data_IF_246670579394
#
_entry.id   IF_246670579394
#
_cell.length_a   1.000
_cell.length_b   1.000
_cell.length_c   1.000
_cell.angle_alpha   90.00
_cell.angle_beta   90.00
_cell.angle_gamma   90.00
#
_symmetry.space_group_name_H-M   'P 1'
#
loop_
_entity.id
_entity.type
_entity.pdbx_description
1 polymer ?
#
# COMPACT_ATOMS: atom_id res chain seq x y z
N UNK A 1 20.88 16.50 -20.28
CA UNK A 1 19.94 15.96 -20.75
C UNK A 1 19.17 14.60 -20.86
N UNK A 2 18.28 14.31 -20.36
CA UNK A 2 18.14 12.84 -20.03
C UNK A 2 18.24 11.87 -21.13
N UNK A 3 18.91 10.81 -20.70
CA UNK A 3 19.06 9.41 -21.94
C UNK A 3 17.71 9.16 -22.18
N UNK A 4 16.75 8.61 -20.92
CA UNK A 4 15.23 8.14 -21.08
C UNK A 4 14.47 8.93 -20.71
N UNK A 5 13.25 8.25 -21.07
CA UNK A 5 12.16 9.61 -20.61
C UNK A 5 11.67 8.93 -18.88
N UNK A 6 11.83 7.66 -18.84
CA UNK A 6 11.24 6.95 -17.59
C UNK A 6 12.23 6.14 -16.59
N UNK A 7 12.70 6.42 -15.59
CA UNK A 7 13.50 5.54 -14.72
C UNK A 7 12.49 4.39 -14.35
N UNK A 8 12.91 3.48 -14.08
CA UNK A 8 12.37 2.11 -13.32
C UNK A 8 12.48 1.48 -12.11
N UNK A 9 12.42 1.65 -11.12
CA UNK A 9 13.10 0.53 -9.64
C UNK A 9 11.76 0.02 -8.95
N UNK A 10 11.86 -1.24 -9.14
CA UNK A 10 10.59 -2.56 -8.39
C UNK A 10 11.53 -2.87 -7.71
N UNK A 11 10.54 -2.79 -6.25
CA UNK A 11 11.01 -3.86 -4.69
C UNK A 11 10.15 -4.94 -5.22
N UNK A 12 10.93 -6.42 -5.64
CA UNK A 12 9.92 -7.33 -5.84
C UNK A 12 9.15 -8.32 -4.26
N UNK A 13 9.90 -7.83 -3.26
CA UNK A 13 9.31 -8.35 -2.28
C UNK A 13 8.58 -7.57 -1.70
N UNK A 14 8.12 -5.81 -2.02
CA UNK A 14 7.17 -5.32 -1.59
C UNK A 14 5.89 -5.82 -1.35
N UNK A 15 5.08 -5.68 -0.39
CA UNK A 15 3.45 -6.57 -0.84
C UNK A 15 3.58 -7.70 -0.39
N UNK A 16 4.48 -8.75 -0.40
CA UNK A 16 4.51 -10.05 -0.26
C UNK A 16 3.64 -10.78 1.10
N UNK A 17 3.91 -9.60 2.57
CA UNK A 17 3.83 -9.75 3.67
C UNK A 17 1.85 -9.79 3.71
N UNK A 18 1.36 -9.54 2.46
CA UNK A 18 0.05 -8.56 3.23
C UNK A 18 -1.05 -9.60 3.01
N UNK A 19 -1.30 -10.91 2.25
CA UNK A 19 -2.00 -11.96 2.61
C UNK A 19 -1.62 -13.06 3.37
N UNK A 20 -0.47 -13.25 4.20
CA UNK A 20 0.32 -13.48 4.99
C UNK A 20 -0.39 -13.33 6.36
N UNK A 21 -0.62 -11.83 6.52
CA UNK A 21 -0.84 -10.90 7.54
C UNK A 21 0.46 -10.57 8.40
N UNK A 22 1.54 -10.03 7.71
CA UNK A 22 3.12 -9.73 7.64
C UNK A 22 2.75 -8.19 7.57
N UNK A 23 3.63 -7.34 8.25
CA UNK A 23 3.48 -5.97 8.35
C UNK A 23 5.19 -5.72 8.08
N UNK A 24 5.19 -5.78 6.49
CA UNK A 24 6.21 -5.50 5.89
C UNK A 24 7.07 -7.22 5.36
N UNK A 25 8.17 -6.73 4.69
CA UNK A 25 9.00 -7.97 3.73
C UNK A 25 10.86 -7.83 4.15
N UNK A 26 11.21 -7.06 5.17
CA UNK A 26 12.79 -6.76 5.32
C UNK A 26 12.81 -8.04 5.95
N UNK A 27 14.27 -8.57 5.55
CA UNK A 27 15.28 -9.21 6.83
C UNK A 27 14.25 -11.01 7.12
N UNK A 28 13.70 -11.15 8.10
CA UNK A 28 13.19 -12.00 8.58
C UNK A 28 11.69 -12.40 8.05
N UNK A 29 11.08 -11.39 7.95
CA UNK A 29 10.10 -11.05 7.59
C UNK A 29 9.71 -12.16 6.35
N UNK A 30 10.96 -11.27 5.73
CA UNK A 30 10.73 -12.21 3.82
C UNK A 30 10.80 -13.82 4.31
N UNK A 31 11.55 -14.28 5.11
CA UNK A 31 11.55 -15.40 4.94
C UNK A 31 10.51 -16.80 5.21
N UNK A 32 9.92 -15.79 6.20
CA UNK A 32 8.47 -16.26 6.93
C UNK A 32 7.34 -15.85 6.29
N UNK A 33 7.35 -15.09 5.11
CA UNK A 33 6.41 -14.65 4.54
C UNK A 33 6.18 -15.72 3.21
N UNK A 34 7.63 -16.08 2.78
CA UNK A 34 7.30 -17.33 1.51
C UNK A 34 7.51 -18.66 2.18
N UNK A 35 7.51 -18.52 3.43
CA UNK A 35 7.32 -20.42 4.67
C UNK A 35 5.80 -20.01 4.41
N UNK A 36 5.04 -19.03 4.50
CA UNK A 36 3.36 -19.31 4.56
C UNK A 36 2.81 -19.02 3.21
N UNK A 37 3.65 -19.13 2.43
CA UNK A 37 3.20 -19.19 0.99
C UNK A 37 2.93 -17.92 0.27
N UNK A 38 3.60 -16.46 0.47
CA UNK A 38 3.16 -15.45 -0.04
C UNK A 38 3.80 -15.60 -1.00
N UNK A 39 3.52 -14.93 -2.25
CA UNK A 39 3.54 -14.57 -3.38
C UNK A 39 4.03 -13.00 -4.10
N UNK A 40 4.96 -12.44 -4.75
CA UNK A 40 5.43 -11.40 -5.21
C UNK A 40 4.04 -10.60 -5.79
N UNK A 41 3.78 -9.35 -5.28
CA UNK A 41 2.87 -8.59 -6.00
C UNK A 41 3.09 -7.74 -6.78
N UNK A 42 4.99 -7.15 -6.15
CA UNK A 42 5.22 -5.66 -6.73
C UNK A 42 5.57 -5.97 -8.52
N UNK A 43 5.97 -7.04 -9.18
CA UNK A 43 6.31 -7.82 -10.10
C UNK A 43 5.00 -7.03 -11.00
N UNK A 44 3.75 -8.06 -10.73
CA UNK A 44 3.03 -8.22 -11.46
C UNK A 44 2.33 -6.72 -11.24
N UNK A 45 2.55 -5.71 -10.89
CA UNK A 45 2.01 -4.22 -10.76
C UNK A 45 3.17 -3.40 -11.47
N UNK A 46 4.36 -3.72 -11.70
CA UNK A 46 5.32 -3.20 -12.70
C UNK A 46 4.91 -3.66 -13.71
N UNK A 47 4.47 -4.68 -14.18
CA UNK A 47 3.66 -4.76 -15.52
C UNK A 47 2.94 -4.46 -16.06
N UNK A 48 1.82 -4.23 -14.92
CA UNK A 48 0.72 -3.48 -15.10
C UNK A 48 1.22 -2.10 -15.50
N UNK A 49 1.64 -1.87 -15.14
CA UNK A 49 2.19 -0.05 -15.57
C UNK A 49 2.67 -0.07 -16.48
N UNK A 50 3.75 -0.89 -16.62
CA UNK A 50 4.96 -0.59 -18.24
C UNK A 50 4.02 -1.02 -19.12
N UNK A 51 2.91 -1.57 -19.48
CA UNK A 51 1.60 -2.49 -20.24
C UNK A 51 1.01 -0.75 -20.48
N UNK A 52 0.61 0.04 -19.92
CA UNK A 52 -0.31 1.40 -19.71
C UNK A 52 0.79 2.07 -20.28
N UNK A 53 1.73 2.44 -20.65
CA UNK A 53 2.86 3.37 -21.16
C UNK A 53 2.56 3.21 -22.42
N UNK A 54 2.29 4.59 -23.20
CA UNK A 54 2.71 4.93 -24.66
C UNK A 54 4.06 4.17 -25.13
N UNK A 55 3.72 3.55 -26.27
CA UNK A 55 4.98 2.80 -27.19
C UNK A 55 5.99 3.77 -27.82
N UNK A 56 6.12 4.75 -27.26
CA UNK A 56 7.11 5.74 -27.82
C UNK A 56 8.21 6.01 -26.68
N UNK A 57 7.53 5.25 -24.90
CA UNK A 57 7.93 5.71 -24.24
C UNK A 57 9.66 5.17 -24.06
N UNK A 58 10.78 5.63 -23.52
CA UNK A 58 12.42 4.88 -23.49
C UNK A 58 12.32 4.78 -21.49
N UNK A 59 12.38 3.67 -21.09
CA UNK A 59 12.77 3.24 -20.00
C UNK A 59 14.03 2.99 -20.07
N UNK A 60 14.74 2.92 -18.66
CA UNK A 60 15.82 2.90 -17.76
C UNK A 60 15.41 2.41 -17.13
N UNK A 61 16.26 1.19 -16.66
CA UNK A 61 15.22 0.23 -15.45
C UNK A 61 16.95 -0.48 -14.84
N UNK A 62 16.30 -1.13 -13.66
CA UNK A 62 17.25 -1.56 -13.37
C UNK A 62 17.52 -3.18 -13.16
N UNK A 63 18.42 -3.77 -13.03
CA UNK A 63 18.71 -5.33 -13.23
C UNK A 63 17.58 -6.61 -12.79
N UNK A 64 17.13 -7.29 -13.20
CA UNK A 64 16.72 -8.68 -12.83
C UNK A 64 15.12 -8.36 -12.66
N UNK A 65 14.69 -8.94 -10.96
CA UNK A 65 13.48 -8.66 -10.52
C UNK A 65 13.37 -7.05 -10.50
N UNK A 66 14.32 -6.22 -10.27
CA UNK A 66 14.04 -4.69 -10.10
C UNK A 66 13.80 -3.94 -11.19
N UNK A 67 13.03 -4.68 -12.14
CA UNK A 67 12.14 -3.95 -12.99
C UNK A 67 12.48 -4.70 -14.89
N UNK A 68 14.02 -4.93 -15.44
CA UNK A 68 14.02 -5.58 -16.27
C UNK A 68 13.49 -6.72 -16.53
N UNK A 69 12.97 -7.97 -16.11
CA UNK A 69 12.18 -8.81 -15.71
C UNK A 69 10.60 -8.52 -16.40
N UNK A 70 10.24 -7.75 -15.70
CA UNK A 70 9.14 -7.12 -15.84
C UNK A 70 8.74 -6.09 -17.21
N UNK A 71 10.21 -5.21 -17.33
CA UNK A 71 10.09 -4.98 -18.55
C UNK A 71 9.99 -5.90 -19.93
N UNK A 72 10.86 -6.73 -19.68
CA UNK A 72 10.57 -7.98 -20.64
C UNK A 72 9.02 -8.56 -20.68
N UNK A 73 8.52 -8.78 -20.17
CA UNK A 73 7.45 -9.64 -19.29
C UNK A 73 6.49 -8.47 -20.44
N UNK A 74 6.53 -7.31 -19.90
CA UNK A 74 5.48 -6.35 -20.41
C UNK A 74 5.48 -6.35 -22.09
N UNK A 75 6.78 -6.35 -22.79
CA UNK A 75 6.88 -6.27 -24.56
C UNK A 75 7.26 -5.47 -24.83
N UNK A 76 8.14 -4.78 -23.77
CA UNK A 76 8.95 -3.48 -23.81
C UNK A 76 10.27 -3.68 -24.43
N UNK A 77 10.82 -4.88 -25.16
CA UNK A 77 12.48 -5.08 -25.04
C UNK A 77 12.98 -3.79 -25.95
N UNK A 78 12.73 -3.60 -27.03
CA UNK A 78 13.18 -2.08 -28.29
C UNK A 78 13.20 -1.37 -27.13
N UNK A 79 12.45 -0.88 -26.41
CA UNK A 79 12.54 0.78 -25.57
C UNK A 79 13.73 0.43 -23.87
N UNK A 80 14.13 -0.26 -23.96
CA UNK A 80 14.52 -0.12 -22.37
C UNK A 80 15.89 -0.43 -22.63
N UNK A 81 16.75 0.39 -21.78
CA UNK A 81 17.90 0.00 -21.67
C UNK A 81 18.59 -0.53 -20.15
N UNK A 82 19.17 -1.33 -19.44
CA UNK A 82 19.36 -1.86 -17.95
C UNK A 82 20.20 -1.49 -17.44
N UNK A 83 20.28 -0.79 -16.54
CA UNK A 83 21.21 0.01 -15.85
C UNK A 83 21.86 -0.98 -14.81
N UNK A 84 23.49 -0.71 -14.97
CA UNK A 84 24.17 -1.87 -13.59
C UNK A 84 24.58 -1.14 -12.33
N UNK A 85 23.41 -1.39 -11.60
CA UNK A 85 23.08 -0.80 -10.28
C UNK A 85 23.36 -1.67 -9.62
N UNK A 86 22.63 -3.25 -9.63
CA UNK A 86 22.21 -4.03 -8.58
C UNK A 86 22.35 -5.36 -9.32
N UNK A 87 22.74 -6.40 -8.70
CA UNK A 87 22.98 -7.92 -9.22
C UNK A 87 21.25 -8.33 -9.98
N UNK A 88 21.58 -9.32 -10.90
CA UNK A 88 20.88 -9.62 -11.79
C UNK A 88 20.21 -11.08 -10.79
N UNK A 89 20.46 -11.19 -10.44
CA UNK A 89 20.09 -12.86 -9.34
C UNK A 89 20.58 -12.36 -8.13
N UNK A 90 19.62 -13.23 -6.96
CA UNK A 90 19.42 -13.06 -5.69
C UNK A 90 18.90 -12.00 -5.00
N UNK A 91 19.12 -11.86 -3.46
CA UNK A 91 18.28 -10.74 -3.01
C UNK A 91 18.14 -9.55 -3.09
N UNK A 92 17.40 -8.72 -3.06
CA UNK A 92 17.37 -7.07 -3.69
C UNK A 92 17.16 -6.67 -1.98
N UNK A 93 17.90 -5.60 -1.57
CA UNK A 93 17.99 -4.66 -0.66
C UNK A 93 17.83 -3.04 -0.39
N UNK A 94 17.36 -2.53 0.28
CA UNK A 94 17.27 -1.07 0.12
C UNK A 94 18.26 -0.46 -0.31
N UNK A 95 19.65 -1.20 -0.13
CA UNK A 95 21.17 -0.27 -0.61
C UNK A 95 21.05 -0.25 -2.14
N UNK A 96 20.37 -1.47 -3.32
CA UNK A 96 20.36 -1.60 -4.49
C UNK A 96 19.27 -0.26 -5.23
N UNK A 97 18.35 -0.39 -4.10
CA UNK A 97 17.16 0.42 -4.51
C UNK A 97 17.77 2.24 -4.42
N UNK A 98 18.36 2.10 -3.31
CA UNK A 98 19.26 3.72 -3.27
C UNK A 98 20.01 3.99 -4.69
N UNK A 99 21.15 2.97 -4.64
CA UNK A 99 22.10 2.84 -5.94
C UNK A 99 21.25 3.17 -6.87
N UNK A 100 20.35 2.44 -7.53
CA UNK A 100 19.52 2.23 -8.73
C UNK A 100 19.10 3.86 -8.69
N UNK A 101 18.25 4.18 -7.75
CA UNK A 101 17.93 5.43 -7.99
C UNK A 101 18.71 6.95 -7.92
N UNK A 102 19.87 6.85 -7.00
CA UNK A 102 20.89 7.82 -6.95
C UNK A 102 21.19 7.89 -8.52
N UNK A 103 21.81 6.67 -8.98
CA UNK A 103 21.95 6.33 -11.01
C UNK A 103 21.21 6.99 -11.56
N UNK A 104 20.24 6.80 -11.70
CA UNK A 104 18.84 7.30 -12.89
C UNK A 104 18.24 8.36 -12.73
N UNK A 105 19.02 9.48 -11.62
CA UNK A 105 18.02 10.51 -11.27
C UNK A 105 18.63 11.45 -12.31
N UNK A 106 19.49 11.38 -12.77
CA UNK A 106 19.98 12.69 -13.54
C UNK A 106 19.96 12.03 -15.37
N UNK A 107 19.04 10.70 -15.14
CA UNK A 107 19.50 10.73 -16.65
C UNK A 107 17.91 10.04 -16.80
N UNK A 108 17.04 10.85 -16.57
CA UNK A 108 15.53 10.22 -16.62
C UNK A 108 14.64 11.48 -16.24
N UNK A 109 13.53 11.64 -17.05
CA UNK A 109 12.28 13.16 -16.68
C UNK A 109 11.71 12.70 -15.32
N UNK A 110 11.37 11.12 -15.28
CA UNK A 110 10.62 10.78 -14.31
C UNK A 110 10.98 9.65 -13.47
N UNK A 111 11.37 9.50 -12.49
CA UNK A 111 11.74 8.38 -11.26
C UNK A 111 10.48 7.91 -11.15
N UNK A 112 9.94 6.29 -11.70
CA UNK A 112 9.24 5.53 -11.11
C UNK A 112 9.76 4.27 -10.26
N UNK A 113 9.17 4.41 -8.97
CA UNK A 113 9.26 2.98 -8.20
C UNK A 113 7.93 2.29 -7.65
N UNK A 114 8.03 1.32 -7.90
CA UNK A 114 6.80 0.01 -7.91
C UNK A 114 7.18 -0.56 -6.01
N UNK A 115 6.79 -0.39 -4.85
CA UNK A 115 7.02 -0.53 -3.64
C UNK A 115 5.59 -0.08 -2.65
N UNK A 116 5.74 -0.10 -1.27
CA UNK A 116 5.68 0.65 -0.51
C UNK A 116 6.24 2.04 0.07
N UNK A 117 6.04 2.55 1.04
CA UNK A 117 6.22 3.26 2.22
C UNK A 117 7.73 3.61 2.36
N UNK A 118 8.51 2.22 2.49
CA UNK A 118 9.66 1.71 3.17
C UNK A 118 10.34 2.44 1.78
N UNK A 119 9.85 1.88 0.63
CA UNK A 119 10.89 1.76 -0.61
C UNK A 119 10.73 3.50 -0.89
N UNK A 120 9.70 4.09 -1.18
CA UNK A 120 9.27 5.39 -1.32
C UNK A 120 10.42 6.16 0.05
N UNK A 121 10.69 5.92 1.16
CA UNK A 121 11.50 6.20 1.55
C UNK A 121 13.07 6.50 1.62
N UNK A 122 13.58 5.37 0.82
CA UNK A 122 14.94 4.49 0.32
C UNK A 122 15.02 5.96 -1.07
N UNK A 123 14.12 5.72 -2.18
CA UNK A 123 14.64 6.59 -3.71
C UNK A 123 14.40 7.74 -2.30
N UNK A 124 13.45 9.01 -2.03
CA UNK A 124 13.69 10.13 -1.90
C UNK A 124 15.18 10.38 -1.24
N UNK A 125 15.45 9.38 0.06
CA UNK A 125 16.71 9.59 0.70
C UNK A 125 17.65 9.73 -0.36
N UNK A 126 17.74 8.84 -1.49
CA UNK A 126 19.20 8.88 -2.57
C UNK A 126 18.67 9.89 -3.59
N UNK A 127 17.74 10.45 -3.72
CA UNK A 127 17.52 11.78 -4.79
C UNK A 127 17.28 13.33 -4.58
N UNK A 128 16.35 12.92 -3.51
CA UNK A 128 16.31 14.35 -2.93
C UNK A 128 15.21 15.02 -4.49
N UNK A 129 15.39 16.25 -4.61
CA UNK A 129 14.73 17.07 -5.71
C UNK A 129 15.14 17.08 -7.09
N UNK A 130 16.31 15.85 -7.14
CA UNK A 130 16.86 15.91 -8.48
C UNK A 130 16.22 15.58 -9.86
N UNK A 131 14.83 14.76 -8.96
CA UNK A 131 14.22 14.17 -10.28
C UNK A 131 12.91 13.69 -9.93
N UNK A 132 11.30 14.09 -10.65
CA UNK A 132 10.15 13.70 -10.64
C UNK A 132 10.06 12.56 -10.23
N UNK A 133 9.24 12.12 -8.70
CA UNK A 133 8.92 10.41 -8.34
C UNK A 133 7.57 10.75 -8.98
N UNK A 134 7.39 9.19 -9.05
CA UNK A 134 5.98 8.81 -9.20
C UNK A 134 6.05 7.29 -8.01
N UNK A 135 5.36 6.28 -7.28
CA UNK A 135 5.03 5.25 -6.63
C UNK A 135 4.55 4.58 -7.36
N UNK A 136 4.17 3.48 -7.54
CA UNK A 136 3.26 2.52 -8.19
C UNK A 136 2.82 1.62 -6.72
N UNK A 137 1.55 1.53 -6.67
CA UNK A 137 1.41 0.99 -5.17
C UNK A 137 1.47 -0.66 -5.29
N UNK A 138 2.00 -1.52 -4.66
CA UNK A 138 2.67 -2.47 -4.49
C UNK A 138 1.57 -3.72 -3.36
N UNK A 139 0.62 -2.74 -3.66
CA UNK A 139 -0.63 -3.52 -2.61
C UNK A 139 -0.67 -3.87 -1.44
N UNK A 140 0.67 -2.66 -0.50
CA UNK A 140 0.79 -2.44 0.85
C UNK A 140 -0.31 -1.33 1.42
N UNK A 141 -0.94 -1.04 2.57
CA UNK A 141 -0.83 0.20 3.10
C UNK A 141 -0.12 1.58 2.93
N UNK A 142 -0.39 2.10 2.33
CA UNK A 142 0.70 3.32 2.31
C UNK A 142 0.12 4.86 2.83
N UNK A 143 1.16 5.97 3.13
CA UNK A 143 0.61 6.86 3.96
C UNK A 143 1.90 8.09 3.08
N UNK A 144 2.71 7.88 2.20
CA UNK A 144 3.05 8.75 1.51
C UNK A 144 2.00 9.67 0.35
N UNK A 145 2.46 10.21 0.50
CA UNK A 145 1.45 11.74 -1.04
C UNK A 145 2.00 11.13 -2.47
N UNK A 146 2.85 9.92 -2.35
CA UNK A 146 3.68 10.21 -3.49
C UNK A 146 3.41 9.20 -4.75
N UNK A 147 2.14 8.12 -4.34
CA UNK A 147 1.45 7.33 -5.10
C UNK A 147 0.77 7.52 -6.07
N UNK A 148 0.57 6.97 -6.80
CA UNK A 148 -0.80 6.56 -7.69
C UNK A 148 -2.08 5.59 -7.16
N UNK A 149 -3.10 5.73 -7.82
CA UNK A 149 -4.23 5.17 -6.80
C UNK A 149 -3.99 3.28 -7.51
N UNK A 150 -3.32 3.60 -8.92
CA UNK A 150 -3.22 2.23 -9.74
C UNK A 150 -1.92 2.18 -10.45
N UNK A 151 -1.85 1.08 -11.13
CA UNK A 151 -0.64 1.02 -11.99
C UNK A 151 -0.99 1.99 -13.20
N UNK A 152 -2.81 1.70 -13.78
CA UNK A 152 -3.11 2.50 -15.08
C UNK A 152 -2.96 3.77 -14.91
N UNK A 153 -3.48 4.24 -13.18
CA UNK A 153 -3.61 6.03 -13.26
C UNK A 153 -1.89 6.14 -13.56
N UNK A 154 -0.95 5.64 -12.68
CA UNK A 154 0.67 5.89 -12.60
C UNK A 154 1.00 6.25 -13.97
N UNK A 155 0.57 5.01 -14.62
CA UNK A 155 1.08 5.49 -16.51
C UNK A 155 0.09 6.81 -17.29
N UNK A 156 -1.00 6.75 -16.86
CA UNK A 156 -1.25 7.60 -17.28
C UNK A 156 -0.65 9.39 -16.90
N UNK A 157 -0.42 9.17 -15.52
CA UNK A 157 -0.07 10.55 -15.10
C UNK A 157 1.45 10.83 -15.52
N UNK A 158 2.26 9.82 -16.06
CA UNK A 158 3.38 9.91 -16.44
C UNK A 158 3.44 10.00 -18.38
N UNK A 159 2.24 9.66 -18.70
CA UNK A 159 2.10 9.96 -20.21
C UNK A 159 1.92 11.67 -20.03
N UNK A 160 1.30 12.21 -18.97
CA UNK A 160 0.81 13.67 -19.39
C UNK A 160 1.85 14.23 -18.92
N UNK A 161 2.61 14.15 -17.71
CA UNK A 161 4.15 14.67 -17.09
C UNK A 161 5.03 14.49 -18.19
N UNK A 162 5.34 13.54 -19.49
CA UNK A 162 5.94 13.65 -20.70
C UNK A 162 5.97 14.46 -21.34
N UNK A 163 4.06 14.63 -21.61
CA UNK A 163 3.94 15.66 -22.64
C UNK A 163 3.68 17.14 -21.83
N UNK A 164 4.32 17.49 -20.99
CA UNK A 164 3.91 19.00 -20.41
C UNK A 164 2.65 18.87 -20.15
N UNK A 165 1.37 17.83 -20.05
CA UNK A 165 0.19 18.72 -19.44
C UNK A 165 -0.21 18.32 -18.15
N UNK A 166 1.05 17.49 -17.30
CA UNK A 166 0.71 18.25 -15.78
C UNK A 166 1.91 18.79 -14.61
N UNK A 167 1.17 19.37 -14.26
CA UNK A 167 2.20 20.28 -13.40
C UNK A 167 2.98 19.00 -12.46
N UNK A 168 3.98 20.03 -12.32
CA UNK A 168 4.80 19.24 -10.50
C UNK A 168 4.32 19.86 -9.01
N UNK A 169 3.94 19.07 -7.89
CA UNK A 169 3.88 19.52 -6.89
C UNK A 169 4.83 18.45 -5.72
N UNK A 170 4.81 19.68 -4.62
CA UNK A 170 5.38 18.64 -3.32
C UNK A 170 4.81 17.55 -2.87
N UNK A 171 5.20 16.48 -2.54
CA UNK A 171 4.36 15.49 -1.59
C UNK A 171 5.18 15.27 -0.53
N UNK A 172 4.46 15.26 0.50
CA UNK A 172 5.48 14.31 1.86
C UNK A 172 5.63 12.73 1.63
N UNK A 173 6.95 12.05 2.03
CA UNK A 173 7.21 11.07 1.73
C UNK A 173 7.44 10.78 3.59
N UNK A 174 6.68 9.75 3.95
CA UNK A 174 5.96 9.49 5.31
C UNK A 174 6.00 7.97 5.34
N UNK A 175 6.73 7.73 6.66
CA UNK A 175 6.68 6.31 7.11
C UNK A 175 6.64 6.08 8.27
N UNK A 176 6.34 4.45 8.97
CA UNK A 176 5.71 4.42 10.23
C UNK A 176 6.80 4.66 11.06
N UNK A 177 6.93 5.24 11.83
CA UNK A 177 8.10 5.05 13.02
C UNK A 177 7.94 3.64 13.83
N UNK A 178 9.25 2.72 13.75
CA UNK A 178 9.47 1.39 14.11
C UNK A 178 9.50 1.53 15.57
N UNK A 179 9.92 2.45 16.12
CA UNK A 179 10.06 2.65 17.92
C UNK A 179 8.70 2.96 18.38
N UNK A 180 7.92 3.53 17.74
CA UNK A 180 6.81 3.91 18.61
C UNK A 180 5.67 2.29 17.99
N UNK A 181 5.93 2.29 16.99
CA UNK A 181 5.14 0.77 16.42
C UNK A 181 5.31 -0.37 17.33
N UNK A 182 6.67 -0.62 18.20
CA UNK A 182 6.84 -1.87 18.68
C UNK A 182 6.30 -1.63 20.24
N UNK A 183 6.06 -0.13 20.40
CA UNK A 183 5.19 -0.03 21.77
C UNK A 183 3.81 -0.02 21.21
N UNK A 184 2.80 -0.77 20.30
CA UNK A 184 1.52 -0.52 19.83
C UNK A 184 1.09 0.52 19.21
N UNK A 185 2.20 2.10 19.26
CA UNK A 185 1.63 3.23 18.90
C UNK A 185 1.90 3.44 17.12
N UNK A 186 0.91 4.05 16.76
CA UNK A 186 0.80 4.38 14.91
C UNK A 186 1.31 5.86 15.20
N UNK A 187 2.75 5.98 15.07
CA UNK A 187 3.72 7.17 14.45
C UNK A 187 3.89 6.92 13.36
N UNK A 188 3.61 7.96 12.25
CA UNK A 188 3.89 8.83 11.31
C UNK A 188 5.12 9.66 11.23
N UNK A 189 6.17 9.10 10.88
CA UNK A 189 7.26 10.41 10.98
C UNK A 189 7.18 10.56 9.13
N UNK A 190 7.53 12.33 9.12
CA UNK A 190 7.88 12.58 7.28
C UNK A 190 9.24 12.41 7.68
N UNK A 191 9.93 11.59 6.38
CA UNK A 191 10.89 11.45 5.80
C UNK A 191 11.69 12.12 4.81
N UNK A 192 10.50 13.30 4.29
CA UNK A 192 11.17 13.95 3.13
C UNK A 192 9.98 14.68 2.29
N UNK A 193 10.03 15.17 1.39
CA UNK A 193 9.66 15.69 0.02
C UNK A 193 9.81 15.04 -0.97
N UNK A 194 9.00 14.71 -1.99
CA UNK A 194 9.37 14.79 -3.55
C UNK A 194 9.03 15.57 -4.38
N UNK A 195 8.96 15.98 -5.27
CA UNK A 195 8.11 16.36 -6.79
C UNK A 195 7.42 15.07 -7.14
N UNK A 196 6.39 15.49 -7.29
CA UNK A 196 5.19 14.43 -7.88
C UNK A 196 4.71 15.14 -9.20
N UNK A 197 4.21 14.72 -10.30
CA UNK A 197 3.35 14.90 -11.42
C UNK A 197 1.69 15.21 -10.64
N UNK A 198 1.12 16.58 -10.56
CA UNK A 198 -0.12 17.43 -10.09
C UNK A 198 -1.46 16.67 -11.07
N UNK A 199 -1.67 15.18 -11.03
CA UNK A 199 -2.57 14.58 -11.66
C UNK A 199 -3.86 13.80 -10.53
N UNK A 200 -4.60 13.61 -11.48
CA UNK A 200 -6.14 13.01 -10.52
C UNK A 200 -6.18 11.47 -10.45
N UNK A 201 -5.88 11.30 -9.31
CA UNK A 201 -4.92 9.96 -8.42
C UNK A 201 -3.63 9.46 -7.77
N UNK A 202 -3.17 10.47 -8.41
CA UNK A 202 -1.74 11.04 -7.85
C UNK A 202 -2.36 11.57 -5.91
N UNK A 203 -1.78 11.06 -4.97
CA UNK A 203 -2.22 11.58 -3.66
C UNK A 203 -1.53 12.35 -3.46
N UNK A 204 -1.67 13.39 -2.80
CA UNK A 204 -1.25 14.44 -2.19
C UNK A 204 -1.47 14.01 -0.56
N UNK A 205 -0.73 13.58 0.04
CA UNK A 205 -1.19 13.61 1.66
C UNK A 205 -1.57 14.22 2.68
N UNK A 206 -3.13 14.48 3.05
CA UNK A 206 -3.49 15.59 3.48
C UNK A 206 -3.22 15.33 5.08
N UNK A 207 -2.72 16.08 5.35
CA UNK A 207 -2.43 16.35 7.29
C UNK A 207 -3.68 15.99 8.20
N UNK A 208 -3.43 15.30 8.44
CA UNK A 208 -4.82 13.85 9.98
C UNK A 208 -4.58 13.72 10.57
N UNK A 209 -3.70 14.82 11.51
CA UNK A 209 -3.91 14.78 13.04
C UNK A 209 -4.13 15.74 13.76
N UNK A 210 -5.60 15.85 14.05
CA UNK A 210 -6.12 16.99 14.87
C UNK A 210 -7.10 16.27 16.06
N UNK A 211 -7.16 16.99 16.99
CA UNK A 211 -7.25 16.54 18.61
C UNK A 211 -9.09 16.64 18.20
N UNK A 212 -9.97 16.51 17.00
CA UNK A 212 -11.27 16.48 16.84
C UNK A 212 -11.92 14.94 16.65
N UNK A 213 -10.52 14.17 16.62
CA UNK A 213 -11.05 12.69 16.07
C UNK A 213 -11.28 11.93 16.96
N UNK A 214 -11.08 11.69 18.11
CA UNK A 214 -11.26 11.20 19.78
C UNK A 214 -13.02 11.30 19.99
N UNK A 215 -13.69 12.43 20.02
CA UNK A 215 -14.77 12.30 20.58
C UNK A 215 -16.00 11.29 18.74
N UNK A 216 -15.31 11.80 17.26
CA UNK A 216 -16.26 10.96 16.87
C UNK A 216 -16.08 9.69 16.44
N UNK A 217 -14.64 9.18 16.62
CA UNK A 217 -13.93 7.78 16.96
C UNK A 217 -15.01 7.31 18.40
N UNK A 218 -14.93 7.87 18.89
CA UNK A 218 -15.75 7.49 20.58
C UNK A 218 -17.43 7.25 19.58
N UNK A 219 -18.27 7.94 18.89
CA UNK A 219 -19.64 7.44 18.32
C UNK A 219 -19.68 6.89 17.57
N UNK A 220 -18.60 6.60 16.26
CA UNK A 220 -18.30 5.69 16.00
C UNK A 220 -18.22 4.12 16.37
N UNK A 221 -17.52 4.37 17.53
CA UNK A 221 -17.21 2.85 17.78
C UNK A 221 -18.41 2.35 18.83
N UNK A 222 -19.47 3.46 19.75
CA UNK A 222 -20.87 3.42 20.13
C UNK A 222 -21.68 2.53 19.38
N UNK A 223 -21.81 3.41 17.78
CA UNK A 223 -23.20 2.99 17.08
C UNK A 223 -22.83 1.18 16.62
N UNK A 224 -21.58 1.50 16.41
CA UNK A 224 -21.36 -0.38 15.68
C UNK A 224 -21.38 -0.94 16.82
N UNK A 225 -20.65 -0.70 18.19
CA UNK A 225 -20.76 -1.86 19.61
C UNK A 225 -22.35 -2.36 19.57
N UNK A 226 -23.23 -0.97 19.57
CA UNK A 226 -24.64 -1.32 19.86
C UNK A 226 -25.85 -1.85 19.04
N UNK A 227 -24.85 -2.11 17.74
CA UNK A 227 -25.75 -2.57 16.44
C UNK A 227 -24.89 -4.00 16.21
N UNK A 228 -23.94 -4.48 17.19
CA UNK A 228 -23.24 -5.71 16.78
C UNK A 228 -24.14 -7.01 17.24
N UNK A 229 -24.15 -8.15 16.62
CA UNK A 229 -24.95 -9.55 16.77
C UNK A 229 -24.44 -10.28 17.86
N UNK A 230 -24.55 -10.66 19.15
CA UNK A 230 -24.09 -11.48 20.31
C UNK A 230 -23.85 -12.99 19.73
N UNK A 231 -24.08 -13.32 18.38
CA UNK A 231 -23.62 -14.83 18.47
C UNK A 231 -23.05 -14.64 16.74
N UNK A 232 -22.64 -13.39 16.40
CA UNK A 232 -21.88 -13.46 15.08
C UNK A 232 -20.25 -13.24 15.21
N UNK A 233 -19.76 -13.44 14.60
CA UNK A 233 -18.10 -13.22 14.22
C UNK A 233 -18.42 -11.86 13.48
N UNK A 234 -16.94 -11.12 13.90
CA UNK A 234 -16.95 -9.94 13.59
C UNK A 234 -15.19 -9.75 13.11
N UNK A 235 -14.85 -9.76 11.50
CA UNK A 235 -13.31 -9.58 11.20
C UNK A 235 -13.23 -8.12 11.39
N UNK A 236 -12.40 -7.64 12.25
CA UNK A 236 -12.14 -6.28 12.91
C UNK A 236 -10.98 -6.00 11.57
N UNK A 237 -11.04 -4.43 10.63
CA UNK A 237 -9.87 -4.94 9.90
C UNK A 237 -9.06 -3.29 10.47
N UNK A 238 -7.77 -3.23 9.62
CA UNK A 238 -6.38 -2.36 10.09
C UNK A 238 -7.09 -1.16 10.13
N UNK A 239 -6.95 0.11 11.10
CA UNK A 239 -6.63 1.31 11.32
C UNK A 239 -7.38 1.55 12.45
N UNK A 240 -7.35 3.19 13.01
CA UNK A 240 -7.82 3.07 13.93
C UNK A 240 -9.11 3.68 14.83
N UNK A 241 -9.74 3.91 13.42
CA UNK A 241 -11.44 3.99 13.67
C UNK A 241 -11.63 2.55 14.28
N UNK A 242 -11.31 1.69 13.35
CA UNK A 242 -11.92 0.07 13.91
C UNK A 242 -11.13 -0.31 15.27
N UNK A 243 -9.73 0.09 15.30
CA UNK A 243 -9.29 0.12 16.93
C UNK A 243 -9.83 0.38 18.23
N UNK A 244 -10.72 1.73 17.94
CA UNK A 244 -11.69 2.23 18.66
C UNK A 244 -13.15 1.47 19.18
N UNK A 245 -13.49 0.77 17.92
CA UNK A 245 -14.45 -0.76 18.26
C UNK A 245 -13.92 -1.25 19.59
N UNK A 246 -12.82 -2.39 18.93
CA UNK A 246 -11.88 -2.88 19.95
C UNK A 246 -12.36 -2.18 21.25
N UNK A 247 -11.62 -1.46 21.18
CA UNK A 247 -11.62 -0.57 22.87
C UNK A 247 -12.51 -0.16 23.42
N UNK A 248 -13.69 -0.23 22.41
CA UNK A 248 -14.76 0.17 23.27
C UNK A 248 -15.84 -1.42 23.58
N UNK A 249 -15.32 -2.11 22.72
CA UNK A 249 -15.81 -3.94 23.14
C UNK A 249 -14.64 -4.40 24.04
N UNK A 250 -13.56 -3.47 24.69
CA UNK A 250 -12.50 -4.45 25.93
C UNK A 250 -11.71 -5.26 25.39
N UNK A 251 -11.36 -5.72 24.11
CA UNK A 251 -10.87 -6.43 23.64
C UNK A 251 -9.46 -5.87 22.92
N UNK A 252 -8.46 -6.55 23.14
CA UNK A 252 -7.16 -6.27 21.93
C UNK A 252 -7.57 -5.96 20.84
N UNK A 253 -6.63 -5.10 20.26
CA UNK A 253 -6.55 -5.08 18.49
C UNK A 253 -5.25 -5.09 18.19
N UNK A 254 -4.73 -5.65 17.26
CA UNK A 254 -3.52 -5.10 16.25
C UNK A 254 -3.94 -3.87 15.43
N UNK A 255 -3.23 -2.87 15.58
CA UNK A 255 -3.51 -1.46 14.81
C UNK A 255 -3.47 -2.19 13.02
N UNK A 256 -2.17 -2.90 12.58
CA UNK A 256 -2.48 -2.61 11.12
C UNK A 256 -2.95 -4.31 11.05
N UNK A 257 -3.48 -4.83 11.78
CA UNK A 257 -3.75 -6.87 11.34
C UNK A 257 -5.26 -6.92 10.79
N UNK A 258 -5.60 -8.10 11.22
CA UNK A 258 -7.13 -8.12 10.98
C UNK A 258 -7.53 -9.19 12.01
N UNK A 259 -8.28 -8.81 13.27
CA UNK A 259 -8.45 -9.22 14.42
C UNK A 259 -9.73 -9.78 14.21
N UNK A 260 -10.43 -10.48 14.71
CA UNK A 260 -11.50 -11.51 14.92
C UNK A 260 -12.46 -11.56 16.31
N UNK A 261 -13.19 -11.07 16.37
CA UNK A 261 -14.18 -11.30 18.00
C UNK A 261 -15.65 -11.90 17.83
N UNK A 262 -15.96 -12.85 18.02
CA UNK A 262 -17.61 -13.27 18.77
C UNK A 262 -18.12 -13.39 19.86
N UNK A 263 -18.97 -12.70 19.37
CA UNK A 263 -19.47 -11.66 20.59
C UNK A 263 -18.63 -10.43 21.34
N UNK A 264 -18.34 -10.35 22.56
CA UNK A 264 -17.50 -9.88 23.39
C UNK A 264 -16.30 -10.15 23.39
N UNK A 265 -16.10 -10.97 22.73
CA UNK A 265 -14.86 -12.58 22.98
C UNK A 265 -13.84 -11.97 21.99
N UNK A 266 -12.59 -12.26 21.93
CA UNK A 266 -11.67 -12.55 21.50
C UNK A 266 -10.98 -13.93 20.87
N UNK A 267 -11.19 -14.07 19.37
CA UNK A 267 -11.15 -15.26 18.95
C UNK A 267 -9.86 -15.72 17.96
N UNK A 268 -9.04 -14.45 17.75
CA UNK A 268 -7.97 -14.13 16.47
C UNK A 268 -7.29 -12.98 16.77
N UNK A 269 -6.16 -12.84 16.56
CA UNK A 269 -5.56 -11.81 16.87
C UNK A 269 -4.49 -11.97 15.81
N UNK A 270 -4.16 -10.67 14.89
CA UNK A 270 -3.31 -10.70 13.44
C UNK A 270 -3.49 -11.57 12.97
N UNK A 271 -4.58 -12.25 12.33
CA UNK A 271 -5.30 -13.53 11.41
C UNK A 271 -4.75 -13.15 9.84
N UNK A 272 -3.93 -14.11 9.25
CA UNK A 272 -3.54 -14.12 7.68
C UNK A 272 -5.16 -14.67 7.26
N UNK A 273 -4.90 -15.01 6.01
CA UNK A 273 -6.09 -15.41 4.95
C UNK A 273 -6.51 -16.52 5.76
N UNK A 274 -5.78 -17.75 5.59
CA UNK A 274 -6.17 -19.04 6.35
C UNK A 274 -6.70 -19.26 7.39
N UNK A 275 -6.09 -18.37 8.47
CA UNK A 275 -6.66 -18.70 9.75
C UNK A 275 -8.48 -17.83 9.82
N UNK A 276 -8.45 -16.77 8.41
CA UNK A 276 -9.65 -16.10 8.78
C UNK A 276 -10.55 -17.17 8.13
N UNK A 277 -9.99 -17.94 6.87
CA UNK A 277 -10.92 -19.44 6.43
C UNK A 277 -11.40 -19.91 7.39
N UNK A 278 -10.67 -20.63 8.52
CA UNK A 278 -10.90 -21.53 9.40
C UNK A 278 -11.56 -20.71 10.35
N UNK A 279 -11.76 -19.95 10.90
CA UNK A 279 -13.01 -18.83 11.48
C UNK A 279 -14.56 -19.22 10.90
N UNK A 280 -14.14 -18.82 9.56
CA UNK A 280 -15.40 -18.75 8.70
C UNK A 280 -16.49 -20.40 8.55
N UNK A 281 -15.43 -21.16 8.42
CA UNK A 281 -15.73 -22.79 8.60
C UNK A 281 -16.56 -22.92 9.63
N UNK A 282 -16.13 -22.34 10.88
CA UNK A 282 -16.78 -22.71 12.61
C UNK A 282 -17.95 -21.38 12.39
N UNK A 283 -17.67 -20.13 11.69
CA UNK A 283 -18.80 -19.46 12.49
C UNK A 283 -19.79 -19.49 11.55
N UNK A 284 -20.86 -19.75 11.05
CA UNK A 284 -22.15 -19.47 9.99
C UNK A 284 -22.57 -18.00 9.81
N UNK A 285 -22.32 -17.28 10.79
CA UNK A 285 -22.61 -15.77 10.35
C UNK A 285 -21.37 -14.72 11.16
N UNK A 286 -21.23 -14.24 9.59
CA UNK A 286 -19.28 -13.03 9.66
C UNK A 286 -19.72 -12.05 8.94
N UNK A 287 -19.30 -10.86 10.21
CA UNK A 287 -19.14 -9.45 9.17
C UNK A 287 -17.81 -9.32 9.32
N UNK A 288 -17.64 -8.29 8.23
CA UNK A 288 -16.18 -7.42 7.92
C UNK A 288 -16.44 -5.80 8.48
N UNK A 289 -15.47 -5.78 9.21
CA UNK A 289 -15.30 -4.09 9.90
C UNK A 289 -14.32 -3.14 9.18
N UNK A 290 -14.28 -2.28 8.17
CA UNK A 290 -13.46 -1.92 7.67
C UNK A 290 -13.89 -0.42 7.65
N UNK A 291 -12.64 0.27 7.64
CA UNK A 291 -12.24 1.78 7.68
C UNK A 291 -11.81 2.23 6.12
N UNK A 292 -11.69 3.23 5.39
CA UNK A 292 -11.12 3.84 4.50
C UNK A 292 -9.74 3.94 4.91
N UNK A 293 -8.95 3.39 3.94
CA UNK A 293 -7.62 3.19 4.60
C UNK A 293 -6.61 4.57 3.43
N UNK A 294 -5.95 5.38 4.01
CA UNK A 294 -5.23 6.66 3.75
C UNK A 294 -6.56 7.96 3.43
N UNK A 295 -5.56 8.68 2.38
CA UNK A 295 -6.90 9.63 1.29
C UNK A 295 -7.53 8.99 0.12
N UNK A 296 -7.00 7.85 0.23
CA UNK A 296 -7.54 7.05 -1.39
C UNK A 296 -9.12 6.80 -1.42
N UNK A 297 -9.67 6.19 -0.03
CA UNK A 297 -10.87 5.75 -0.01
C UNK A 297 -10.84 4.23 0.11
N UNK A 298 -9.90 3.60 -0.56
CA UNK A 298 -9.58 2.02 -0.37
C UNK A 298 -9.96 1.16 0.90
N UNK A 299 -10.82 0.49 1.21
CA UNK A 299 -11.71 -0.13 1.67
C UNK A 299 -11.20 -1.79 1.94
N UNK A 300 -10.51 -2.12 0.85
CA UNK A 300 -10.22 -3.70 0.43
C UNK A 300 -9.12 -2.99 -0.32
N UNK A 301 -8.13 -4.68 -0.07
CA UNK A 301 -6.61 -4.65 -1.09
C UNK A 301 -5.49 -3.86 -0.28
N UNK A 302 -5.74 -3.00 0.61
CA UNK A 302 -4.11 -1.76 0.46
C UNK A 302 -4.03 -1.97 2.25
N UNK A 303 -3.27 -2.44 3.28
CA UNK A 303 -3.11 -2.84 4.43
C UNK A 303 -4.41 -4.00 4.65
N UNK A 304 -4.71 -4.55 4.12
CA UNK A 304 -6.22 -5.66 4.67
C UNK A 304 -6.09 -6.61 3.61
N UNK A 305 -4.79 -7.34 2.87
CA UNK A 305 -5.36 -8.27 2.14
C UNK A 305 -5.79 -9.93 2.21
N UNK A 306 -5.31 -10.40 3.29
CA UNK A 306 -5.80 -10.88 3.88
C UNK A 306 -7.64 -11.02 3.93
N UNK A 307 -8.28 -9.95 4.06
CA UNK A 307 -9.72 -10.21 3.27
C UNK A 307 -9.68 -10.07 2.08
N UNK A 308 -9.10 -11.08 1.88
CA UNK A 308 -9.34 -11.52 0.24
C UNK A 308 -10.50 -11.63 -0.25
N UNK A 309 -10.45 -11.93 -1.53
CA UNK A 309 -11.49 -12.17 -2.71
C UNK A 309 -12.66 -13.34 -2.24
N UNK A 310 -11.76 -14.12 -2.17
CA UNK A 310 -12.24 -15.59 -1.03
C UNK A 310 -13.40 -14.85 0.08
N UNK A 311 -12.76 -14.64 1.02
CA UNK A 311 -13.22 -14.30 2.56
C UNK A 311 -14.54 -13.19 2.12
N UNK A 312 -14.00 -12.20 1.65
CA UNK A 312 -15.63 -11.67 1.24
C UNK A 312 -16.23 -11.89 0.59
N UNK A 313 -16.37 -13.29 -0.30
CA UNK A 313 -17.55 -14.03 -1.16
C UNK A 313 -18.34 -14.64 0.09
N UNK A 314 -17.26 -15.36 1.08
CA UNK A 314 -17.80 -16.16 2.14
C UNK A 314 -18.46 -15.54 3.18
N UNK A 315 -18.53 -13.68 3.47
CA UNK A 315 -18.72 -13.59 4.21
C UNK A 315 -20.02 -12.57 3.54
N UNK A 316 -20.00 -12.85 2.68
CA UNK A 316 -21.26 -11.79 1.81
C UNK A 316 -21.08 -9.91 1.89
N UNK A 317 -20.85 -9.70 0.66
CA UNK A 317 -20.82 -8.29 0.86
C UNK A 317 -21.47 -7.17 1.48
N UNK A 318 -22.99 -7.77 1.81
CA UNK A 318 -24.06 -7.54 2.21
C UNK A 318 -23.58 -6.98 4.08
N UNK A 319 -22.59 -8.36 4.22
CA UNK A 319 -22.29 -8.26 5.82
C UNK A 319 -20.93 -7.13 5.78
N UNK A 320 -20.59 -6.31 4.86
CA UNK A 320 -19.72 -5.58 5.25
C UNK A 320 -20.24 -4.48 5.84
N UNK A 321 -19.67 -3.84 7.48
CA UNK A 321 -19.42 -2.64 7.44
C UNK A 321 -18.76 -1.87 7.68
N UNK A 322 -18.70 -1.11 6.81
CA UNK A 322 -17.67 0.48 6.17
C UNK A 322 -18.24 1.78 7.68
N UNK A 323 -16.76 1.75 7.91
CA UNK A 323 -16.88 2.92 9.32
C UNK A 323 -15.96 3.80 8.78
N UNK A 324 -16.20 4.98 9.32
CA UNK A 324 -15.34 6.49 9.01
C UNK A 324 -15.87 7.35 9.95
N UNK A 325 -14.77 8.49 10.61
CA UNK A 325 -15.66 10.00 10.68
C UNK A 325 -15.88 10.42 9.76
N UNK A 326 -16.87 10.83 10.36
CA UNK A 326 -17.49 12.67 9.55
C UNK A 326 -16.17 13.00 8.63
N UNK A 327 -15.04 13.86 9.24
CA UNK A 327 -13.81 14.12 9.38
C UNK A 327 -13.40 13.61 7.96
N UNK A 328 -13.54 12.08 7.84
CA UNK A 328 -12.65 11.44 7.10
C UNK A 328 -13.79 11.35 5.92
N UNK A 329 -15.04 10.94 6.02
CA UNK A 329 -15.90 10.72 5.06
C UNK A 329 -16.14 12.37 4.01
N UNK A 330 -16.29 13.14 4.79
CA UNK A 330 -16.03 14.35 3.92
C UNK A 330 -14.99 14.65 3.29
N UNK A 331 -14.17 13.62 2.85
CA UNK A 331 -12.85 13.85 2.36
C UNK A 331 -12.51 12.64 0.93
N UNK A 332 -13.57 11.86 1.53
CA UNK A 332 -13.43 10.95 0.49
C UNK A 332 -14.40 11.22 -1.11
N UNK A 333 -14.15 11.20 -1.78
CA UNK A 333 -15.08 11.40 -3.26
C UNK A 333 -15.56 9.99 -3.43
N UNK A 334 -15.31 8.42 -2.96
CA UNK A 334 -15.61 7.05 -3.36
C UNK A 334 -14.94 6.38 -2.56
N UNK A 335 -15.63 5.35 -2.23
CA UNK A 335 -14.76 4.17 -1.88
C UNK A 335 -14.10 3.60 -2.64
N UNK A 336 -13.22 2.89 -2.32
CA UNK A 336 -12.54 1.69 -3.77
C UNK A 336 -11.89 0.72 -3.17
N UNK A 337 -11.62 -0.49 -4.25
CA UNK A 337 -11.29 -1.92 -3.77
C UNK A 337 -10.11 -2.22 -5.30
N UNK A 338 -9.06 -2.95 -4.29
CA UNK A 338 -8.43 -3.30 -5.30
C UNK A 338 -7.70 -4.96 -4.61
N UNK A 339 -8.45 -5.79 -5.06
CA UNK A 339 -8.73 -7.25 -4.65
C UNK A 339 -7.59 -7.56 -5.48
N UNK A 340 -7.29 -7.32 -6.91
CA UNK A 340 -6.34 -7.91 -7.84
C UNK A 340 -7.41 -8.39 -8.84
#
# INVERSE_FOLDING_TARGET
PATADVGLIVNPIAGMGGRVGLKGTDGDAYRRAVELGARMVAPGRAVEFLRGLPAWVKVLTAPGLMGELEAREAGLEGNVEVLDCAPRDGPTTAEHTRRCAALMADRVSILVFVGGDGTARDVVSAVGDRVVLLGVPSGVKMYSGVFAETPAVAARAVERFLRGEARVTRAEVVDIDEEAFRADQLRLRVYGTALVPDFEGVVTSGKDASTWAEEELEAVADYVVDSMRPCALYLLGPGTTVAAIARRLGVRKTLLGVDAVHGTELVGLDLNEAQILRLLDRYHRAYIVVSPIGGQGFIFGRGNQQLSPEVIRRVGTQNVIIVATRTKAARLRQLRVDTG
#
